data_IF_017697442732
#
_entry.id   IF_017697442732
#
_cell.length_a   1.000
_cell.length_b   1.000
_cell.length_c   1.000
_cell.angle_alpha   90.00
_cell.angle_beta   90.00
_cell.angle_gamma   90.00
#
_symmetry.space_group_name_H-M   'P 1'
#
loop_
_entity.id
_entity.type
_entity.pdbx_description
1 polymer ?
#
# COMPACT_ATOMS: atom_id res chain seq x y z
N UNK A 1 -7.06 -6.97 -2.55
CA UNK A 1 -6.09 -7.40 -1.20
C UNK A 1 -5.68 -6.39 -0.54
N UNK A 2 -6.18 -5.78 0.60
CA UNK A 2 -5.13 -4.35 1.46
C UNK A 2 -4.04 -4.94 1.37
N UNK A 3 -3.31 -3.55 0.92
CA UNK A 3 -2.20 -3.43 1.61
C UNK A 3 -1.90 -2.51 2.70
N UNK A 4 -0.78 -2.55 2.67
CA UNK A 4 -0.02 -1.68 4.67
C UNK A 4 1.15 -1.36 4.23
N UNK A 5 1.64 -0.32 4.77
CA UNK A 5 3.04 0.46 5.01
C UNK A 5 3.56 -0.12 6.42
N UNK A 6 4.68 -0.49 6.02
CA UNK A 6 5.60 -0.77 7.27
C UNK A 6 6.32 0.80 8.19
N UNK A 7 5.57 1.21 8.77
CA UNK A 7 6.14 2.56 9.75
C UNK A 7 7.58 2.65 9.29
N UNK A 8 8.10 1.57 9.82
CA UNK A 8 9.76 1.75 10.39
C UNK A 8 10.75 1.25 8.79
N UNK A 9 10.35 1.26 8.32
CA UNK A 9 10.94 0.45 6.59
C UNK A 9 10.71 1.06 5.03
N UNK A 10 9.08 1.49 5.52
CA UNK A 10 8.60 1.88 4.31
C UNK A 10 8.18 1.02 3.39
N UNK A 11 8.36 0.07 3.83
CA UNK A 11 7.72 -1.12 2.73
C UNK A 11 6.77 -1.30 2.66
N UNK A 12 5.55 -2.04 1.59
CA UNK A 12 4.62 -2.14 1.39
C UNK A 12 4.04 -3.73 1.49
N UNK A 13 3.25 -4.07 2.25
CA UNK A 13 3.26 -5.43 2.58
C UNK A 13 1.90 -5.71 2.64
N UNK A 14 1.20 -7.16 2.30
CA UNK A 14 -0.11 -7.47 2.51
C UNK A 14 -0.55 -7.92 3.54
N UNK A 15 -1.82 -7.81 3.52
CA UNK A 15 -1.64 -8.59 5.53
C UNK A 15 -1.56 -10.02 6.11
N UNK A 16 -1.78 -10.60 4.70
CA UNK A 16 -1.15 -12.13 4.52
C UNK A 16 0.64 -11.78 4.75
N UNK A 17 1.05 -11.02 4.29
CA UNK A 17 2.95 -10.85 4.31
C UNK A 17 3.28 -10.92 5.91
N UNK A 18 2.31 -9.56 6.65
CA UNK A 18 2.70 -9.24 7.57
C UNK A 18 2.23 -10.39 8.86
N UNK A 19 1.22 -11.28 8.66
CA UNK A 19 1.03 -12.36 9.33
C UNK A 19 2.29 -13.51 9.67
N UNK A 20 2.53 -13.49 8.32
CA UNK A 20 3.79 -14.20 8.14
C UNK A 20 5.15 -14.04 8.92
N UNK A 21 4.77 -12.59 8.62
CA UNK A 21 6.05 -11.80 9.67
C UNK A 21 6.31 -11.76 11.09
N UNK A 22 5.21 -12.58 11.64
CA UNK A 22 4.43 -12.10 13.23
C UNK A 22 3.68 -13.40 13.23
N UNK A 23 4.77 -14.42 13.01
CA UNK A 23 4.18 -16.06 13.08
C UNK A 23 3.34 -16.10 14.57
N UNK A 24 3.95 -15.73 15.46
CA UNK A 24 3.82 -16.03 16.96
C UNK A 24 2.62 -14.44 17.51
N UNK A 25 2.09 -14.40 16.79
CA UNK A 25 1.07 -13.15 17.15
C UNK A 25 -0.53 -13.65 17.11
N UNK A 26 -1.03 -13.70 17.42
CA UNK A 26 -2.77 -13.81 17.26
C UNK A 26 -3.34 -12.64 16.89
N UNK A 27 -4.02 -12.48 15.33
CA UNK A 27 -4.68 -11.50 14.83
C UNK A 27 -6.11 -11.60 14.42
N UNK A 28 -6.84 -10.46 14.35
CA UNK A 28 -8.45 -11.08 14.31
C UNK A 28 -7.80 -11.03 12.50
N UNK A 29 -9.65 -11.36 11.94
CA UNK A 29 -9.45 -11.52 10.72
C UNK A 29 -9.46 -9.66 9.89
N UNK A 30 -9.93 -8.95 10.81
CA UNK A 30 -10.32 -7.50 10.52
C UNK A 30 -9.27 -6.80 11.02
N UNK A 31 -8.80 -5.65 10.88
CA UNK A 31 -7.68 -4.88 11.52
C UNK A 31 -8.38 -3.61 11.32
N UNK A 32 -8.52 -2.92 12.47
CA UNK A 32 -8.58 -1.68 12.78
C UNK A 32 -7.26 -0.88 13.45
N UNK A 33 -7.84 0.45 13.70
CA UNK A 33 -6.37 1.50 13.89
C UNK A 33 -5.83 0.99 15.59
N UNK A 34 -6.38 0.02 16.19
CA UNK A 34 -5.83 -0.42 17.59
C UNK A 34 -4.50 -1.60 16.64
N UNK A 35 -4.93 -2.05 15.78
CA UNK A 35 -4.02 -3.39 15.31
C UNK A 35 -2.57 -2.68 14.24
N UNK A 36 -3.28 -1.63 13.59
CA UNK A 36 -2.49 -0.75 12.93
C UNK A 36 -1.00 -0.33 13.82
N UNK A 37 -1.25 0.40 14.65
CA UNK A 37 -0.69 1.35 15.97
C UNK A 37 -0.02 -0.20 16.54
N UNK A 38 -0.30 -0.89 16.92
CA UNK A 38 0.53 -2.27 17.32
C UNK A 38 1.38 -2.89 16.58
N UNK A 39 1.26 -3.12 15.53
CA UNK A 39 2.59 -3.62 14.35
C UNK A 39 3.06 -2.46 13.36
N UNK A 40 2.76 -1.05 13.63
CA UNK A 40 3.60 0.07 13.36
C UNK A 40 3.14 -0.23 12.07
N UNK A 41 2.23 -0.13 11.55
CA UNK A 41 1.05 0.29 9.71
C UNK A 41 0.79 1.17 9.99
N UNK A 42 0.50 1.68 8.92
CA UNK A 42 -0.37 2.52 7.78
C UNK A 42 -1.15 1.41 6.91
N UNK A 43 -3.13 1.92 6.63
CA UNK A 43 -3.34 1.24 5.31
C UNK A 43 -2.95 2.30 4.51
N UNK A 44 -3.15 1.20 3.29
CA UNK A 44 -2.86 1.78 1.95
C UNK A 44 -4.18 1.71 1.20
N UNK A 45 -4.74 2.80 0.86
CA UNK A 45 -6.14 2.68 -0.16
C UNK A 45 -5.58 2.36 -1.31
N UNK A 46 -6.81 1.80 -1.96
CA UNK A 46 -6.73 1.57 -3.60
C UNK A 46 -6.99 2.78 -4.06
N UNK A 47 -6.30 2.81 -5.54
CA UNK A 47 -6.56 3.90 -6.31
C UNK A 47 -6.96 3.39 -7.74
N UNK A 48 -8.31 3.94 -8.63
CA UNK A 48 -7.71 3.24 -9.68
C UNK A 48 -6.76 3.41 -10.45
N UNK A 49 -6.20 2.64 -11.65
CA UNK A 49 -5.25 3.00 -12.28
C UNK A 49 -5.21 4.17 -13.43
N UNK A 50 -4.90 4.69 -13.13
CA UNK A 50 -5.03 6.43 -13.91
C UNK A 50 -4.73 5.54 -15.33
N UNK A 51 -5.24 6.40 -16.13
CA UNK A 51 -5.37 6.39 -18.11
C UNK A 51 -3.71 7.20 -18.52
N UNK A 52 -3.00 6.51 -19.59
CA UNK A 52 -1.51 7.33 -19.85
C UNK A 52 -2.37 8.13 -20.85
N UNK A 53 -1.84 8.90 -20.56
CA UNK A 53 -1.65 10.26 -21.83
C UNK A 53 -1.58 10.05 -23.29
N UNK A 54 -0.98 8.80 -23.65
CA UNK A 54 -0.34 8.83 -24.59
C UNK A 54 -0.30 7.52 -25.24
N UNK A 55 -0.62 7.09 -26.44
CA UNK A 55 -0.45 6.06 -27.54
C UNK A 55 0.49 4.87 -26.64
N UNK A 56 2.02 6.04 -26.54
CA UNK A 56 3.26 4.82 -26.15
C UNK A 56 3.20 5.30 -24.72
N UNK A 57 2.77 5.57 -24.20
CA UNK A 57 3.17 5.45 -22.53
C UNK A 57 2.51 4.42 -21.85
N UNK A 58 3.20 3.29 -20.62
CA UNK A 58 2.48 2.75 -19.86
C UNK A 58 2.06 3.48 -18.39
N UNK A 59 1.05 3.27 -17.64
CA UNK A 59 1.19 3.25 -15.91
C UNK A 59 1.28 2.71 -15.56
N UNK A 60 2.46 2.22 -14.72
CA UNK A 60 2.87 1.19 -13.47
C UNK A 60 2.70 1.52 -12.17
N UNK A 61 2.25 0.78 -10.80
CA UNK A 61 2.83 1.10 -9.72
C UNK A 61 4.28 1.68 -9.16
N UNK A 62 3.97 2.73 -8.86
CA UNK A 62 5.41 3.38 -7.95
C UNK A 62 4.94 3.20 -6.68
N UNK A 63 4.84 2.38 -5.72
CA UNK A 63 4.87 2.52 -4.33
C UNK A 63 3.48 2.81 -3.94
N UNK A 64 3.39 3.64 -2.94
CA UNK A 64 2.51 4.31 -2.29
C UNK A 64 2.73 6.08 -2.31
N UNK A 65 1.97 7.03 -1.85
CA UNK A 65 2.01 8.36 -1.66
C UNK A 65 1.20 8.73 -0.60
N UNK A 66 1.02 9.73 -0.06
CA UNK A 66 0.43 10.21 1.28
C UNK A 66 -0.41 11.60 0.60
N UNK A 67 -1.67 11.46 0.09
CA UNK A 67 -2.81 12.22 -0.35
C UNK A 67 -2.99 13.35 0.97
N UNK A 68 -3.58 14.69 0.54
CA UNK A 68 -4.08 15.91 0.66
C UNK A 68 -4.57 15.64 2.29
N UNK A 69 -5.73 14.22 2.48
CA UNK A 69 -6.00 13.72 3.89
C UNK A 69 -5.19 13.39 4.84
N UNK A 70 -3.88 13.45 4.44
CA UNK A 70 -3.35 12.33 5.00
C UNK A 70 -2.86 11.21 4.96
N UNK A 71 -3.29 10.65 4.24
CA UNK A 71 -3.75 8.88 3.97
C UNK A 71 -2.87 8.46 3.30
N UNK A 72 -2.14 7.23 3.48
CA UNK A 72 -1.20 6.44 2.51
C UNK A 72 -2.26 5.88 1.25
N UNK A 73 -1.85 6.21 -0.18
CA UNK A 73 -2.54 5.32 -1.02
C UNK A 73 -1.71 4.80 -2.08
N UNK A 74 -2.51 4.26 -3.44
CA UNK A 74 -1.49 3.47 -4.03
C UNK A 74 -0.79 4.58 -4.82
N UNK A 75 0.20 4.80 -5.42
CA UNK A 75 1.28 5.92 -6.27
C UNK A 75 1.08 4.87 -7.39
N UNK A 76 0.94 5.95 -8.79
CA UNK A 76 1.16 5.35 -10.31
C UNK A 76 2.75 6.20 -10.76
N UNK A 77 2.86 6.17 -11.66
CA UNK A 77 4.08 6.71 -12.63
C UNK A 77 3.44 5.97 -13.68
N UNK A 78 3.52 7.38 -15.08
CA UNK A 78 3.64 6.66 -16.48
C UNK A 78 5.03 6.94 -16.58
N UNK A 79 5.31 6.08 -17.99
CA UNK A 79 6.71 5.69 -18.26
C UNK A 79 6.39 5.40 -19.51
N UNK A 80 7.30 5.80 -20.53
CA UNK A 80 7.47 5.84 -21.87
C UNK A 80 7.27 3.98 -22.38
N UNK A 81 7.04 3.62 -23.58
CA UNK A 81 7.15 2.20 -23.76
C UNK A 81 7.90 2.54 -24.51
N UNK A 82 8.04 3.10 -26.07
CA UNK A 82 9.30 3.19 -26.95
C UNK A 82 10.61 3.64 -26.41
#
# INVERSE_FOLDING_TARGET
MSEYRIRSTGEVKTQGQIRKMHPNVSMPKIWNEDIHEQLGIDPVLSTPRPEPSGAYKAVTRNGVEQNADGNWVQAWIEQDIT
#
